data_IF_911670354142
#
_entry.id   IF_911670354142
#
_cell.length_a   1.000
_cell.length_b   1.000
_cell.length_c   1.000
_cell.angle_alpha   90.00
_cell.angle_beta   90.00
_cell.angle_gamma   90.00
#
_symmetry.space_group_name_H-M   'P 1'
#
loop_
_entity.id
_entity.type
_entity.pdbx_description
1 polymer ?
#
# COMPACT_ATOMS: atom_id res chain seq x y z
N UNK A 1 13.52 14.91 -3.18
CA UNK A 1 12.23 14.18 -2.36
C UNK A 1 11.48 15.18 -2.36
N UNK A 2 9.99 14.44 -2.98
CA UNK A 2 9.11 15.64 -2.73
C UNK A 2 7.35 15.05 -2.14
N UNK A 3 8.25 13.69 -1.95
CA UNK A 3 7.07 12.70 -1.28
C UNK A 3 7.35 12.52 -0.29
N UNK A 4 6.83 12.06 1.32
CA UNK A 4 6.93 11.19 2.40
C UNK A 4 5.80 10.14 2.78
N UNK A 5 6.20 9.56 3.18
CA UNK A 5 5.28 7.85 3.82
C UNK A 5 5.73 8.44 5.27
N UNK A 6 4.89 8.23 6.10
CA UNK A 6 4.71 7.58 7.74
C UNK A 6 4.11 6.72 7.88
N UNK A 7 4.72 5.67 9.17
CA UNK A 7 3.63 4.95 9.71
C UNK A 7 3.52 5.37 11.47
N UNK A 8 2.45 5.17 11.93
CA UNK A 8 2.22 5.40 13.03
C UNK A 8 1.38 4.42 13.68
N UNK A 9 1.20 4.24 14.99
CA UNK A 9 0.52 3.55 15.84
C UNK A 9 -0.96 4.47 16.19
N UNK A 10 -1.12 5.34 15.75
CA UNK A 10 -2.81 5.62 15.37
C UNK A 10 -3.48 4.76 14.02
N UNK A 11 -2.82 3.35 14.18
CA UNK A 11 -3.71 2.92 13.11
C UNK A 11 -3.09 3.42 11.59
N UNK A 12 -2.69 4.43 11.21
CA UNK A 12 -2.64 5.15 10.22
C UNK A 12 -1.36 5.09 9.01
N UNK A 13 -1.15 4.71 7.74
CA UNK A 13 -0.29 5.68 7.31
C UNK A 13 -0.55 6.46 6.31
N UNK A 14 0.12 7.69 6.85
CA UNK A 14 -0.03 9.37 5.74
C UNK A 14 1.08 9.40 4.68
N UNK A 15 0.59 9.95 3.42
CA UNK A 15 1.61 10.73 2.48
C UNK A 15 1.49 12.39 2.49
N UNK A 16 2.35 12.45 2.51
CA UNK A 16 2.94 13.93 2.67
C UNK A 16 3.80 14.61 1.47
N UNK A 17 2.94 15.75 0.71
CA UNK A 17 4.11 16.60 -0.02
C UNK A 17 4.86 17.39 0.76
N UNK A 18 6.11 17.25 0.45
CA UNK A 18 7.03 17.84 1.60
C UNK A 18 7.13 19.51 1.26
N UNK A 19 7.07 19.70 0.12
CA UNK A 19 7.37 21.35 -0.24
C UNK A 19 5.96 22.02 0.94
N UNK A 20 5.00 21.44 0.84
CA UNK A 20 4.26 22.58 1.55
C UNK A 20 3.79 22.06 2.80
N UNK A 21 3.99 20.42 2.93
CA UNK A 21 3.56 19.96 4.72
C UNK A 21 2.39 19.40 4.35
N UNK A 22 1.52 19.27 3.53
CA UNK A 22 0.46 19.00 3.36
C UNK A 22 0.33 17.36 3.42
N UNK A 23 -0.46 17.00 3.93
CA UNK A 23 -1.35 15.34 4.18
C UNK A 23 -2.28 15.26 3.13
N UNK A 24 -1.61 14.11 1.89
CA UNK A 24 -2.59 14.27 0.65
C UNK A 24 -3.33 12.90 0.76
N UNK A 25 -3.03 12.04 1.03
CA UNK A 25 -3.67 10.93 1.50
C UNK A 25 -3.24 10.03 2.96
N UNK A 26 -4.68 9.25 3.61
CA UNK A 26 -4.18 8.96 5.13
C UNK A 26 -5.14 7.68 4.81
N UNK A 27 -3.97 6.11 4.82
CA UNK A 27 -4.66 5.26 4.76
C UNK A 27 -4.80 4.37 6.61
N UNK A 28 -6.37 4.38 6.82
CA UNK A 28 -6.69 3.84 7.83
C UNK A 28 -6.70 2.13 7.87
N UNK A 29 -5.53 1.41 8.86
CA UNK A 29 -5.15 0.44 8.50
C UNK A 29 -6.03 -0.80 9.79
N UNK A 30 -6.16 -0.11 10.68
CA UNK A 30 -6.98 -1.25 11.46
C UNK A 30 -5.69 -1.86 12.58
N UNK A 31 -4.78 -1.70 12.37
CA UNK A 31 -3.77 -1.85 13.42
C UNK A 31 -2.70 -1.11 13.59
N UNK A 32 -1.57 -0.80 14.19
CA UNK A 32 -0.48 -0.09 14.34
C UNK A 32 0.32 -0.58 13.44
N UNK A 33 0.81 0.92 12.40
CA UNK A 33 1.24 0.77 11.61
C UNK A 33 2.71 0.70 11.81
N UNK A 34 3.92 -0.26 11.92
CA UNK A 34 5.18 -0.52 11.82
C UNK A 34 6.52 0.32 11.48
N UNK A 35 5.89 -0.31 9.84
CA UNK A 35 7.39 0.64 8.98
C UNK A 35 6.32 0.45 7.94
N UNK A 36 7.01 1.35 6.82
CA UNK A 36 6.61 1.88 5.77
C UNK A 36 8.02 1.90 4.58
N UNK A 37 8.24 1.31 3.44
CA UNK A 37 8.92 1.36 2.20
C UNK A 37 8.47 1.38 1.20
N UNK A 38 9.22 2.23 0.53
CA UNK A 38 9.11 2.85 -1.34
C UNK A 38 9.39 1.91 -1.77
N UNK A 39 8.27 1.77 -2.97
CA UNK A 39 9.58 0.80 -3.97
C UNK A 39 10.39 1.71 -4.46
N UNK A 40 11.42 0.68 -4.31
CA UNK A 40 12.70 1.66 -5.03
C UNK A 40 12.78 2.02 -6.47
N UNK A 41 12.13 1.06 -7.50
CA UNK A 41 12.11 0.72 -9.09
C UNK A 41 11.66 2.28 -9.09
N UNK A 42 11.98 3.60 -9.69
CA UNK A 42 11.21 4.45 -10.71
C UNK A 42 9.89 4.17 -11.35
N UNK A 43 10.16 3.44 -11.96
CA UNK A 43 8.90 2.72 -12.88
C UNK A 43 7.82 2.21 -12.06
N UNK A 44 7.34 2.26 -10.72
CA UNK A 44 6.13 1.37 -10.17
C UNK A 44 6.18 2.77 -8.60
N UNK A 45 4.82 3.09 -8.82
CA UNK A 45 4.69 4.32 -8.05
C UNK A 45 3.89 3.09 -7.09
N UNK A 46 4.74 2.29 -5.51
CA UNK A 46 4.15 1.54 -5.32
C UNK A 46 4.94 1.64 -3.80
N UNK A 47 4.22 1.31 -3.19
CA UNK A 47 5.25 1.31 -1.73
C UNK A 47 4.30 0.17 -0.51
N UNK A 48 5.18 -0.47 0.42
CA UNK A 48 4.42 -1.99 1.18
C UNK A 48 4.30 -0.89 3.11
N UNK A 49 3.58 -1.49 3.87
CA UNK A 49 3.19 -0.93 4.80
C UNK A 49 3.08 -2.27 5.40
N UNK A 50 3.23 -2.46 7.27
CA UNK A 50 3.21 -3.33 7.75
C UNK A 50 2.30 -2.87 9.16
N UNK A 51 0.77 -3.29 9.03
CA UNK A 51 -0.17 -3.60 9.86
C UNK A 51 -0.67 -4.48 10.87
N UNK A 52 -0.28 -4.73 12.11
CA UNK A 52 -0.32 -5.69 13.00
C UNK A 52 0.52 -7.50 12.56
N UNK A 53 -0.43 -8.08 11.69
CA UNK A 53 0.32 -9.36 11.19
C UNK A 53 0.41 -9.05 9.44
N UNK A 54 0.00 -8.19 8.76
CA UNK A 54 -0.22 -7.65 7.76
C UNK A 54 0.94 -7.18 7.06
N UNK A 55 1.41 -7.34 5.75
CA UNK A 55 1.82 -7.07 4.55
C UNK A 55 1.28 -6.35 3.73
N UNK A 56 0.88 -5.14 3.62
CA UNK A 56 0.07 -4.20 2.55
C UNK A 56 0.98 -3.44 1.27
N UNK A 57 0.43 -3.42 0.20
CA UNK A 57 0.76 -2.74 -0.44
C UNK A 57 -0.16 -1.86 -0.67
N UNK A 58 0.66 -0.29 -0.91
CA UNK A 58 -0.13 0.75 -1.08
C UNK A 58 0.15 1.46 -2.82
N UNK A 59 -0.91 1.68 -3.28
CA UNK A 59 -0.74 3.33 -3.96
C UNK A 59 -0.75 4.69 -3.87
N UNK A 60 0.74 4.92 -3.95
CA UNK A 60 0.46 6.86 -2.81
C UNK A 60 -0.18 7.57 -3.75
N UNK A 61 -0.15 6.67 -5.64
CA UNK A 61 -0.72 8.04 -6.63
C UNK A 61 0.66 9.17 -6.33
N UNK A 62 1.82 9.73 -6.37
CA UNK A 62 2.51 10.78 -6.46
C UNK A 62 2.12 11.13 -7.44
N UNK A 63 2.29 10.84 -8.24
CA UNK A 63 2.28 11.42 -9.91
C UNK A 63 0.81 10.66 -10.51
N UNK A 64 0.00 11.27 -11.26
CA UNK A 64 -0.97 10.62 -12.12
C UNK A 64 -0.33 10.60 -13.50
N UNK A 65 -0.90 9.78 -13.96
CA UNK A 65 0.21 9.04 -15.51
C UNK A 65 0.48 7.83 -15.50
N UNK A 66 1.35 7.51 -16.33
CA UNK A 66 1.62 6.26 -16.60
C UNK A 66 2.48 5.27 -15.42
N UNK A 67 2.86 5.69 -14.78
CA UNK A 67 3.80 5.13 -13.80
C UNK A 67 2.46 4.56 -12.57
N UNK A 68 1.40 5.49 -12.59
CA UNK A 68 0.62 5.03 -11.44
C UNK A 68 -0.33 3.76 -12.15
N UNK A 69 -0.72 3.83 -13.69
CA UNK A 69 -1.50 2.68 -14.44
C UNK A 69 -0.73 1.52 -14.50
N UNK A 70 0.69 1.73 -14.55
CA UNK A 70 1.45 0.38 -15.14
C UNK A 70 1.20 -0.50 -13.51
N UNK A 71 1.83 0.76 -12.10
CA UNK A 71 0.96 0.06 -10.74
C UNK A 71 -0.03 -1.07 -10.39
N UNK A 72 -0.48 -0.20 -10.84
CA UNK A 72 -1.95 -0.59 -10.78
C UNK A 72 -2.53 -1.99 -11.33
N UNK A 73 -1.81 -2.26 -13.11
CA UNK A 73 -2.15 -3.30 -13.87
C UNK A 73 -0.62 -4.25 -13.07
N UNK A 74 0.00 -4.31 -12.63
CA UNK A 74 0.68 -5.13 -12.29
C UNK A 74 -0.07 -5.56 -11.13
N UNK A 75 -0.03 -5.09 -10.03
CA UNK A 75 -1.03 -5.89 -9.42
C UNK A 75 -1.77 -6.34 -9.36
N UNK A 76 -2.67 -6.15 -10.42
CA UNK A 76 -4.27 -6.78 -11.18
C UNK A 76 -3.98 -8.32 -11.27
N UNK A 77 -2.33 -8.11 -12.37
CA UNK A 77 -1.88 -9.30 -12.87
C UNK A 77 -1.23 -10.40 -11.79
N UNK A 78 -1.11 -9.79 -10.94
CA UNK A 78 -0.85 -10.57 -9.67
C UNK A 78 -1.81 -11.16 -8.92
N UNK A 79 -2.89 -10.87 -8.99
CA UNK A 79 -4.07 -11.29 -8.10
C UNK A 79 -4.52 -12.18 -8.73
N UNK A 80 -4.48 -12.19 -10.36
CA UNK A 80 -5.17 -13.26 -11.08
C UNK A 80 -3.73 -14.77 -11.43
N UNK A 81 -3.23 -14.71 -10.90
CA UNK A 81 -1.72 -15.48 -11.25
C UNK A 81 -1.62 -15.76 -10.14
N UNK A 82 -1.75 -16.97 -9.87
CA UNK A 82 -1.30 -18.30 -8.88
C UNK A 82 -2.30 -18.96 -7.90
N UNK A 83 -2.65 -19.85 -7.88
CA UNK A 83 -3.50 -20.94 -6.76
C UNK A 83 -2.65 -20.92 -5.59
N UNK A 84 -1.28 -20.47 -5.59
CA UNK A 84 -0.11 -20.47 -4.36
C UNK A 84 0.27 -19.37 -3.45
N UNK A 85 0.25 -18.23 -4.25
CA UNK A 85 0.73 -16.69 -3.55
C UNK A 85 -0.66 -16.48 -2.56
N UNK A 86 -0.59 -16.01 -1.09
CA UNK A 86 -1.19 -15.92 -0.60
C UNK A 86 -1.95 -14.16 -0.86
N UNK A 87 -2.01 -13.44 -1.91
CA UNK A 87 -2.29 -12.24 -2.08
C UNK A 87 -4.07 -12.40 -2.04
N UNK A 88 -4.33 -11.73 -1.03
CA UNK A 88 -6.21 -11.51 -1.56
C UNK A 88 -6.52 -9.98 -1.52
N UNK A 89 -7.87 -9.84 -2.11
CA UNK A 89 -8.09 -8.63 -1.76
C UNK A 89 -9.06 -7.82 -0.37
N UNK A 90 -8.85 -6.89 0.11
CA UNK A 90 -8.69 -6.62 1.52
C UNK A 90 -10.39 -6.76 1.74
N UNK A 91 -10.64 -6.78 2.83
CA UNK A 91 -11.86 -6.70 3.26
C UNK A 91 -12.52 -5.34 2.75
N UNK A 92 -13.86 -4.99 3.03
CA UNK A 92 -14.43 -3.48 2.77
C UNK A 92 -13.70 -2.25 3.55
N UNK A 93 -13.86 -2.67 5.06
CA UNK A 93 -13.02 -1.17 5.95
C UNK A 93 -11.79 -1.19 5.15
N UNK A 94 -11.09 -2.09 4.90
CA UNK A 94 -9.47 -1.59 4.15
C UNK A 94 -9.41 -1.63 3.04
N UNK A 95 -10.43 -1.40 2.39
CA UNK A 95 -11.09 -0.27 0.47
C UNK A 95 -11.69 0.50 0.55
N UNK A 96 -12.16 0.85 2.15
CA UNK A 96 -12.96 2.18 2.28
C UNK A 96 -11.41 2.90 2.55
N UNK A 97 -10.58 2.51 3.16
CA UNK A 97 -9.08 3.64 3.81
C UNK A 97 -8.17 3.12 2.23
N UNK A 98 -8.71 2.81 0.93
CA UNK A 98 -8.12 2.69 0.07
C UNK A 98 -6.77 1.75 0.09
N UNK A 99 -6.49 0.66 0.96
CA UNK A 99 -6.21 -0.49 0.86
C UNK A 99 -6.56 -1.23 -0.47
N UNK A 100 -5.30 -1.49 -1.17
CA UNK A 100 -6.06 -2.70 -2.47
C UNK A 100 -5.49 -4.03 -2.34
N UNK A 101 -4.50 -4.29 -1.50
CA UNK A 101 -4.29 -5.41 -1.54
C UNK A 101 -3.46 -6.00 -0.18
N UNK A 102 -3.76 -7.37 0.89
CA UNK A 102 -3.24 -7.68 1.58
C UNK A 102 -2.67 -9.23 1.70
N UNK A 103 -1.34 -9.01 2.33
CA UNK A 103 -0.89 -10.98 2.62
C UNK A 103 -1.94 -11.83 3.36
N UNK A 104 -2.40 -12.75 2.89
CA UNK A 104 -3.10 -13.73 3.85
C UNK A 104 -2.05 -14.88 4.56
N UNK A 105 -2.61 -15.10 5.58
CA UNK A 105 -1.78 -15.82 6.12
C UNK A 105 -1.08 -17.24 5.39
N UNK A 106 0.19 -17.92 5.43
CA UNK A 106 0.35 -18.81 4.97
C UNK A 106 -0.34 -19.93 5.43
N UNK A 107 -1.33 -20.66 4.54
CA UNK A 107 -1.88 -22.10 3.94
C UNK A 107 -0.99 -22.97 4.73
N UNK A 108 -1.52 -23.54 6.26
CA UNK A 108 -0.55 -24.24 6.72
C UNK A 108 -1.26 -25.72 5.64
N UNK A 109 0.03 -26.32 5.34
CA UNK A 109 0.58 -27.87 4.64
C UNK A 109 -0.15 -28.74 5.88
#
# INVERSE_FOLDING_TARGET
>A
GEWMLSASADCTVRLWEVSNGRCTKTWHLGSEARCVAWNPNPDLDIAAAVAGNLLLLLLPETAPGERADRSRALLDSASNGSSETAWERPGDELRAAGVEWQGGPPKRA
#
